data_IF_507798778787
#
_entry.id   IF_507798778787
#
_cell.length_a   1.000
_cell.length_b   1.000
_cell.length_c   1.000
_cell.angle_alpha   90.00
_cell.angle_beta   90.00
_cell.angle_gamma   90.00
#
_symmetry.space_group_name_H-M   'P 1'
#
loop_
_entity.id
_entity.type
_entity.pdbx_description
1 polymer ?
#
# COMPACT_ATOMS: atom_id res chain seq x y z
N UNK A 1 -9.33 78.12 -7.20
CA UNK A 1 -8.64 78.43 -6.08
C UNK A 1 -8.33 77.27 -5.75
N UNK A 2 -6.98 76.77 -5.84
CA UNK A 2 -6.38 75.35 -5.17
C UNK A 2 -5.28 75.96 -4.15
N UNK A 3 -5.43 75.21 -2.91
CA UNK A 3 -4.53 75.89 -1.73
C UNK A 3 -3.16 75.65 -2.08
N UNK A 4 -2.41 76.64 -1.73
CA UNK A 4 -0.95 76.37 -2.20
C UNK A 4 -0.66 75.81 -0.65
N UNK A 5 0.72 74.84 -0.45
CA UNK A 5 1.18 74.43 0.59
C UNK A 5 2.78 75.12 0.57
N UNK A 6 2.96 75.76 1.86
CA UNK A 6 4.24 76.65 2.07
C UNK A 6 5.37 76.27 1.53
N UNK A 7 5.25 75.21 0.88
CA UNK A 7 6.76 74.61 0.99
C UNK A 7 7.08 74.28 0.17
N UNK A 8 6.78 74.62 -1.54
CA UNK A 8 7.35 75.32 -2.81
C UNK A 8 7.75 73.48 -3.38
N UNK A 9 7.38 72.59 -3.08
CA UNK A 9 7.58 71.42 -3.38
C UNK A 9 6.53 70.56 -4.20
N UNK A 10 6.62 70.48 -5.38
CA UNK A 10 5.40 69.97 -6.50
C UNK A 10 5.11 68.33 -5.94
N UNK A 11 4.17 67.62 -5.88
CA UNK A 11 3.91 66.72 -5.44
C UNK A 11 4.18 65.85 -6.65
N UNK A 12 4.48 64.48 -6.85
CA UNK A 12 4.89 64.03 -8.16
C UNK A 12 3.75 63.36 -8.51
N UNK A 13 2.84 63.74 -9.38
CA UNK A 13 1.17 63.00 -9.14
C UNK A 13 1.40 61.83 -9.59
N UNK A 14 0.74 60.81 -9.13
CA UNK A 14 0.57 59.56 -10.12
C UNK A 14 0.14 59.75 -11.01
N UNK A 15 0.64 59.62 -12.16
CA UNK A 15 0.41 59.55 -13.60
C UNK A 15 1.54 58.58 -14.58
N UNK A 16 1.30 57.73 -14.82
CA UNK A 16 2.06 56.95 -15.85
C UNK A 16 3.82 56.59 -15.94
N UNK A 17 3.45 55.57 -15.00
CA UNK A 17 4.96 54.51 -15.25
C UNK A 17 4.82 53.87 -16.12
N UNK A 18 4.29 54.18 -17.85
CA UNK A 18 4.96 53.23 -18.84
C UNK A 18 5.95 52.06 -18.53
N UNK A 19 5.45 50.78 -18.78
CA UNK A 19 6.64 49.65 -17.62
C UNK A 19 6.79 49.65 -19.69
N UNK A 20 7.64 50.29 -20.21
CA UNK A 20 7.97 50.42 -21.78
C UNK A 20 10.04 49.39 -21.02
N UNK A 21 10.25 47.97 -20.69
CA UNK A 21 11.30 47.34 -21.13
C UNK A 21 12.14 47.76 -22.67
N UNK A 22 13.21 48.58 -22.05
CA UNK A 22 14.30 48.77 -23.34
C UNK A 22 14.17 47.40 -24.34
N UNK A 23 14.19 47.40 -25.76
CA UNK A 23 14.82 46.45 -26.86
C UNK A 23 15.53 45.61 -26.55
N UNK A 24 16.42 46.19 -25.52
CA UNK A 24 17.85 45.15 -24.92
C UNK A 24 18.12 44.76 -23.52
N UNK A 25 16.48 44.20 -23.17
CA UNK A 25 16.67 43.56 -21.99
C UNK A 25 17.08 42.27 -22.31
N UNK A 26 17.50 41.33 -21.08
CA UNK A 26 17.92 40.14 -21.07
C UNK A 26 16.28 39.29 -20.45
N UNK A 27 16.28 38.18 -21.60
CA UNK A 27 15.11 37.25 -21.07
C UNK A 27 14.91 37.42 -19.44
N UNK A 28 16.05 37.31 -18.63
CA UNK A 28 15.55 37.70 -17.31
C UNK A 28 15.40 38.51 -16.75
N UNK A 29 15.35 39.64 -17.02
CA UNK A 29 14.86 41.10 -17.11
C UNK A 29 13.60 41.39 -17.25
N UNK A 30 13.05 40.68 -18.32
CA UNK A 30 11.29 40.44 -18.50
C UNK A 30 11.38 39.24 -17.82
N UNK A 31 11.88 38.66 -17.23
CA UNK A 31 10.98 37.49 -16.18
C UNK A 31 11.07 38.34 -14.34
N UNK A 32 12.30 38.91 -14.21
CA UNK A 32 11.77 40.13 -13.18
C UNK A 32 10.44 40.71 -13.04
N UNK A 33 10.68 41.49 -14.40
CA UNK A 33 9.47 42.98 -14.80
C UNK A 33 8.27 41.97 -14.31
N UNK A 34 7.71 40.82 -14.87
CA UNK A 34 6.38 40.43 -14.76
C UNK A 34 6.61 39.58 -13.46
N UNK A 35 7.19 39.28 -12.71
CA UNK A 35 7.14 38.83 -11.59
C UNK A 35 6.90 40.14 -10.58
N UNK A 36 7.62 40.95 -11.00
CA UNK A 36 7.14 42.49 -9.88
C UNK A 36 5.76 43.19 -10.76
N UNK A 37 5.89 42.94 -11.81
CA UNK A 37 4.49 43.63 -12.31
C UNK A 37 3.21 42.46 -12.24
N UNK A 38 3.54 41.42 -11.55
CA UNK A 38 2.80 40.13 -10.69
C UNK A 38 2.49 40.65 -9.36
N UNK A 39 3.43 40.41 -8.59
CA UNK A 39 3.42 41.22 -6.91
C UNK A 39 2.59 42.61 -6.79
N UNK A 40 2.66 43.56 -7.99
CA UNK A 40 1.76 44.24 -8.16
C UNK A 40 0.34 44.57 -8.33
N UNK A 41 -0.06 43.59 -8.98
CA UNK A 41 -1.23 43.25 -9.64
C UNK A 41 -1.34 44.21 -10.82
N UNK A 42 -0.75 44.24 -11.55
CA UNK A 42 -0.39 45.31 -13.06
C UNK A 42 -0.85 44.71 -14.07
N UNK A 43 -2.29 44.45 -13.85
CA UNK A 43 -2.46 44.03 -15.44
C UNK A 43 -2.10 44.28 -16.75
N UNK A 44 -2.07 45.64 -16.93
CA UNK A 44 -2.22 46.44 -17.79
C UNK A 44 -0.20 46.24 -18.47
N UNK A 45 0.29 46.20 -17.74
CA UNK A 45 2.18 46.10 -17.53
C UNK A 45 2.26 44.59 -17.67
N UNK A 46 1.47 43.93 -17.31
CA UNK A 46 1.25 42.22 -17.57
C UNK A 46 1.04 41.95 -19.26
N UNK A 47 -0.18 42.50 -19.66
CA UNK A 47 -0.70 42.72 -21.41
C UNK A 47 0.51 43.21 -21.99
N UNK A 48 1.26 44.04 -21.87
CA UNK A 48 1.95 44.66 -22.96
C UNK A 48 3.20 44.41 -23.02
N UNK A 49 3.50 43.61 -21.48
CA UNK A 49 4.58 42.53 -21.88
C UNK A 49 4.54 41.64 -22.04
N UNK A 50 3.31 40.47 -22.63
CA UNK A 50 3.21 39.78 -23.53
C UNK A 50 3.09 39.92 -25.07
N UNK A 51 2.63 41.33 -25.13
CA UNK A 51 2.81 41.30 -26.60
C UNK A 51 4.00 41.47 -27.11
N UNK A 52 4.75 42.41 -26.08
CA UNK A 52 6.48 42.32 -26.41
C UNK A 52 7.09 40.77 -26.30
N UNK A 53 6.46 39.99 -25.73
CA UNK A 53 7.14 38.44 -26.15
C UNK A 53 6.45 37.49 -25.50
N UNK A 54 5.64 36.94 -26.44
CA UNK A 54 4.79 35.59 -26.58
C UNK A 54 5.59 34.41 -26.19
N UNK A 55 6.57 34.14 -26.01
CA UNK A 55 7.35 32.86 -25.83
C UNK A 55 7.76 32.88 -24.32
N UNK A 56 7.46 33.92 -23.50
CA UNK A 56 7.97 34.42 -22.55
C UNK A 56 7.00 33.08 -21.55
N UNK A 57 5.82 32.65 -21.32
CA UNK A 57 5.41 31.57 -20.28
C UNK A 57 6.17 30.21 -20.30
N UNK A 58 6.73 29.99 -22.17
CA UNK A 58 7.75 28.76 -22.01
C UNK A 58 8.90 28.77 -21.03
N UNK A 59 9.43 30.19 -20.52
CA UNK A 59 10.60 30.29 -20.13
C UNK A 59 11.22 29.59 -18.58
N UNK A 60 11.87 29.20 -18.57
CA UNK A 60 12.40 28.42 -17.40
C UNK A 60 13.83 29.39 -16.83
N UNK A 61 14.10 29.33 -15.29
CA UNK A 61 14.59 29.98 -14.88
C UNK A 61 15.11 29.12 -13.63
N UNK A 62 16.23 28.47 -13.32
CA UNK A 62 16.44 27.68 -12.55
C UNK A 62 15.36 26.20 -13.18
N UNK A 63 14.81 26.18 -14.13
CA UNK A 63 14.04 25.18 -14.42
C UNK A 63 12.28 25.74 -13.67
N UNK A 64 12.03 26.81 -13.33
CA UNK A 64 11.22 27.01 -13.23
C UNK A 64 10.42 28.02 -13.91
N UNK A 65 8.74 27.87 -14.29
CA UNK A 65 8.26 28.55 -14.90
C UNK A 65 7.39 30.18 -14.57
N UNK A 66 7.11 30.72 -15.08
CA UNK A 66 6.18 31.98 -14.48
C UNK A 66 5.25 31.78 -13.33
N UNK A 67 4.49 30.57 -13.26
CA UNK A 67 3.76 29.89 -12.68
C UNK A 67 3.96 29.85 -11.60
N UNK A 68 5.28 28.91 -11.34
CA UNK A 68 5.91 28.39 -10.30
C UNK A 68 6.07 29.47 -9.09
N UNK A 69 6.44 30.39 -9.57
CA UNK A 69 6.58 32.00 -8.93
C UNK A 69 6.16 32.49 -8.32
N UNK A 70 4.55 32.61 -8.92
CA UNK A 70 3.35 33.42 -8.90
C UNK A 70 2.49 32.44 -7.67
N UNK A 71 3.04 31.01 -7.72
CA UNK A 71 2.40 30.07 -6.86
C UNK A 71 2.77 30.09 -5.62
N UNK A 72 4.28 30.32 -5.59
CA UNK A 72 5.44 31.01 -4.60
C UNK A 72 4.93 32.09 -3.69
N UNK A 73 4.62 32.71 -4.64
CA UNK A 73 4.22 34.38 -3.67
C UNK A 73 3.24 34.62 -3.64
N UNK A 74 1.96 33.52 -3.34
CA UNK A 74 0.74 33.78 -3.45
C UNK A 74 0.01 34.58 -3.88
N UNK A 75 -0.12 35.04 -5.78
CA UNK A 75 -0.10 36.38 -6.38
C UNK A 75 -1.57 35.55 -6.34
N UNK A 76 -2.87 35.64 -6.61
CA UNK A 76 -4.19 34.91 -6.76
C UNK A 76 -4.59 35.48 -8.41
N UNK A 77 -4.58 36.99 -8.67
CA UNK A 77 -4.40 38.07 -9.90
C UNK A 77 -4.05 37.14 -10.50
N UNK A 78 -2.40 37.42 -10.55
CA UNK A 78 -1.53 36.89 -11.54
C UNK A 78 -1.27 35.57 -11.73
N UNK A 79 -1.62 34.61 -10.98
CA UNK A 79 -2.10 33.14 -11.45
C UNK A 79 -3.37 32.91 -12.16
N UNK A 80 -4.76 33.58 -12.16
CA UNK A 80 -5.77 33.46 -12.70
C UNK A 80 -5.21 34.54 -13.91
N UNK A 81 -4.48 35.45 -14.27
CA UNK A 81 -4.26 35.51 -15.66
C UNK A 81 -3.31 34.93 -16.09
N UNK A 82 -2.11 34.39 -15.72
CA UNK A 82 -1.59 32.98 -15.79
C UNK A 82 -2.46 32.22 -16.66
N UNK A 83 -3.00 31.21 -16.26
CA UNK A 83 -3.57 30.36 -16.21
C UNK A 83 -5.03 30.50 -17.86
N UNK A 84 -5.45 32.14 -17.47
CA UNK A 84 -6.39 32.00 -18.25
C UNK A 84 -5.59 32.77 -19.52
N UNK A 85 -3.93 32.64 -20.30
CA UNK A 85 -3.61 32.22 -21.36
C UNK A 85 -2.73 31.75 -21.47
N UNK A 86 -2.91 30.34 -21.00
CA UNK A 86 -2.38 29.24 -21.29
C UNK A 86 -0.99 28.40 -20.30
N UNK A 87 -0.47 29.02 -19.35
CA UNK A 87 -0.01 28.76 -18.11
C UNK A 87 0.24 27.12 -18.45
N UNK A 88 1.36 26.39 -18.31
CA UNK A 88 1.42 25.11 -18.29
C UNK A 88 1.17 24.70 -16.73
N UNK A 89 0.52 24.01 -16.06
CA UNK A 89 0.14 23.68 -14.85
C UNK A 89 1.66 22.66 -14.60
N UNK A 90 1.81 21.26 -15.42
CA UNK A 90 2.23 20.46 -15.22
C UNK A 90 3.62 20.44 -15.67
N UNK A 91 4.51 21.35 -15.96
CA UNK A 91 5.79 21.85 -16.08
C UNK A 91 6.48 21.54 -14.80
N UNK A 92 7.52 20.72 -14.87
CA UNK A 92 8.26 20.36 -13.80
C UNK A 92 10.09 21.86 -14.04
N UNK A 93 10.02 22.04 -12.42
CA UNK A 93 11.09 22.87 -12.27
C UNK A 93 12.13 22.13 -12.09
N UNK A 94 13.45 22.52 -11.93
CA UNK A 94 14.73 21.67 -11.62
C UNK A 94 14.58 20.97 -10.54
N UNK A 95 13.52 21.22 -9.51
CA UNK A 95 13.57 19.72 -8.32
C UNK A 95 12.41 18.83 -8.63
N UNK A 96 12.22 18.90 -10.40
CA UNK A 96 11.34 17.91 -10.37
C UNK A 96 9.71 18.01 -9.94
N UNK A 97 9.16 19.25 -9.56
CA UNK A 97 8.01 20.01 -8.70
C UNK A 97 7.30 21.00 -10.18
N UNK A 98 5.94 20.28 -10.31
CA UNK A 98 5.09 21.25 -10.74
C UNK A 98 4.41 22.62 -9.81
N UNK A 99 4.11 23.35 -10.52
CA UNK A 99 3.18 24.75 -10.08
C UNK A 99 2.39 23.68 -9.22
N UNK A 100 1.14 22.81 -9.84
CA UNK A 100 0.29 22.28 -9.12
C UNK A 100 0.57 21.60 -7.96
N UNK A 101 2.02 20.62 -8.00
CA UNK A 101 2.55 19.93 -6.98
C UNK A 101 2.76 21.08 -5.52
N UNK A 102 3.47 22.30 -6.44
CA UNK A 102 3.44 23.18 -4.93
C UNK A 102 2.44 24.06 -4.47
N UNK A 103 1.23 23.94 -4.93
CA UNK A 103 -0.23 24.55 -4.60
C UNK A 103 -0.73 23.39 -3.48
N UNK A 104 -0.82 22.16 -4.03
CA UNK A 104 -1.18 20.99 -3.00
C UNK A 104 -0.04 21.23 -1.44
N UNK A 105 1.12 21.07 -2.10
CA UNK A 105 2.13 21.11 -0.88
C UNK A 105 1.68 22.01 0.00
N UNK A 106 1.32 23.26 -0.88
CA UNK A 106 0.91 24.57 0.78
C UNK A 106 0.07 24.59 1.15
N UNK A 107 -1.31 23.42 0.53
CA UNK A 107 -2.34 23.87 0.80
C UNK A 107 -3.19 24.75 0.50
N UNK A 108 -3.58 26.18 -0.16
CA UNK A 108 -3.43 27.03 -0.92
C UNK A 108 -4.65 26.51 -1.70
N UNK A 109 -5.61 26.76 -0.80
CA UNK A 109 -6.74 25.90 -1.99
C UNK A 109 -7.75 27.43 -2.49
N UNK A 110 -7.03 28.99 -2.31
CA UNK A 110 -7.55 29.53 -3.15
C UNK A 110 -7.05 29.60 -4.60
N UNK A 111 -5.64 29.46 -4.57
CA UNK A 111 -5.27 29.02 -5.78
C UNK A 111 -5.41 28.05 -6.60
N UNK A 112 -5.55 26.42 -5.81
CA UNK A 112 -6.18 25.67 -5.87
C UNK A 112 -7.43 25.22 -6.85
N UNK A 113 -8.80 26.43 -6.04
CA UNK A 113 -9.74 26.92 -7.03
C UNK A 113 -9.41 27.87 -8.40
N UNK A 114 -8.86 28.34 -8.24
CA UNK A 114 -8.54 28.82 -9.23
C UNK A 114 -8.62 28.05 -10.59
N UNK A 115 -7.37 27.14 -10.09
CA UNK A 115 -7.13 26.19 -11.16
C UNK A 115 -8.39 25.04 -11.75
N UNK A 116 -9.04 24.59 -10.58
CA UNK A 116 -10.02 24.02 -11.07
C UNK A 116 -11.11 24.85 -11.78
N UNK A 117 -11.33 26.10 -12.00
CA UNK A 117 -12.28 27.26 -12.71
C UNK A 117 -11.42 27.43 -13.62
N UNK A 118 -10.61 26.68 -14.58
CA UNK A 118 -9.75 26.99 -16.02
C UNK A 118 -10.19 26.12 -16.58
N UNK A 119 -10.99 26.11 -17.73
CA UNK A 119 -11.78 25.46 -18.58
C UNK A 119 -10.92 23.89 -19.20
N UNK A 120 -9.55 24.28 -19.57
CA UNK A 120 -8.68 23.06 -20.14
C UNK A 120 -8.30 22.33 -19.20
N UNK A 121 -8.75 22.87 -17.62
CA UNK A 121 -8.23 21.86 -16.77
C UNK A 121 -9.30 20.91 -15.92
N UNK A 122 -10.63 20.96 -16.48
CA UNK A 122 -11.90 20.44 -16.61
C UNK A 122 -12.21 19.02 -17.50
N UNK A 123 -12.34 18.10 -17.16
CA UNK A 123 -12.36 16.41 -17.41
C UNK A 123 -12.51 16.57 -19.00
N UNK A 124 -11.72 16.34 -20.02
CA UNK A 124 -11.95 15.81 -21.10
C UNK A 124 -12.01 14.20 -21.04
N UNK A 125 -13.31 13.76 -22.20
CA UNK A 125 -13.86 12.58 -22.27
C UNK A 125 -12.50 11.62 -22.25
N UNK A 126 -11.09 11.63 -22.64
CA UNK A 126 -10.28 10.55 -22.90
C UNK A 126 -9.36 10.55 -21.62
N UNK A 127 -9.08 10.31 -20.63
CA UNK A 127 -8.28 9.96 -20.08
C UNK A 127 -7.65 11.05 -18.64
N UNK A 128 -7.71 10.33 -17.71
CA UNK A 128 -7.55 10.71 -16.03
C UNK A 128 -8.04 12.59 -15.80
N UNK A 129 -9.37 12.28 -15.14
CA UNK A 129 -10.09 13.48 -14.70
C UNK A 129 -8.86 14.23 -13.77
N UNK A 130 -8.33 15.34 -14.27
CA UNK A 130 -7.52 16.71 -13.01
C UNK A 130 -7.86 16.65 -11.97
N UNK A 131 -9.16 16.50 -11.32
CA UNK A 131 -9.32 16.40 -10.11
C UNK A 131 -9.18 15.25 -9.28
N UNK A 132 -9.00 13.70 -10.06
CA UNK A 132 -8.67 12.69 -9.53
C UNK A 132 -6.68 12.60 -9.64
N UNK A 133 -6.34 13.62 -10.46
CA UNK A 133 -5.05 13.58 -10.32
C UNK A 133 -4.33 14.68 -9.37
N UNK A 134 -5.31 15.33 -8.23
CA UNK A 134 -4.95 16.43 -7.57
C UNK A 134 -5.33 15.53 -6.47
N UNK A 135 -6.66 14.61 -5.91
CA UNK A 135 -6.50 14.30 -4.85
C UNK A 135 -5.77 12.72 -4.73
N UNK A 136 -5.06 12.46 -5.78
CA UNK A 136 -4.26 11.38 -5.64
C UNK A 136 -2.86 12.02 -4.90
N UNK A 137 -2.19 13.01 -5.67
CA UNK A 137 -1.30 14.20 -5.08
C UNK A 137 -1.24 14.60 -3.45
N UNK A 138 -2.43 14.90 -3.37
CA UNK A 138 -2.88 15.04 -2.20
C UNK A 138 -3.37 14.09 -1.28
N UNK A 139 -3.34 13.12 -1.29
CA UNK A 139 -3.32 11.64 -0.44
C UNK A 139 -1.57 11.75 -0.30
N UNK A 140 -1.36 11.64 -1.21
CA UNK A 140 0.86 11.05 -1.60
C UNK A 140 1.42 12.43 -0.94
N UNK A 141 1.14 13.53 -0.67
CA UNK A 141 1.44 14.48 -0.03
C UNK A 141 0.69 14.52 1.38
N UNK A 142 -0.08 14.06 1.68
CA UNK A 142 -0.47 14.10 3.18
C UNK A 142 -1.50 15.12 3.63
N UNK A 143 -1.98 16.02 2.51
CA UNK A 143 -2.72 16.86 2.35
C UNK A 143 -4.11 16.96 2.83
N UNK A 144 -4.37 17.05 4.08
CA UNK A 144 -5.94 16.61 4.42
C UNK A 144 -6.81 17.71 4.12
N UNK A 145 -6.39 19.14 4.12
CA UNK A 145 -6.95 19.88 4.02
C UNK A 145 -7.57 20.14 2.30
N UNK A 146 -6.38 19.78 1.59
CA UNK A 146 -6.75 19.48 0.07
C UNK A 146 -7.81 18.24 -0.28
N UNK A 147 -7.43 16.82 0.36
CA UNK A 147 -8.47 16.00 0.20
C UNK A 147 -9.98 16.28 0.88
N UNK A 148 -10.18 17.13 1.83
CA UNK A 148 -11.42 17.48 1.85
C UNK A 148 -11.77 18.60 0.91
N UNK A 149 -11.13 19.29 0.89
CA UNK A 149 -11.38 20.83 -0.29
C UNK A 149 -12.20 19.85 -1.41
N UNK A 150 -10.71 18.59 -2.15
CA UNK A 150 -11.90 18.26 -3.50
C UNK A 150 -13.26 17.27 -3.27
N UNK A 151 -13.00 16.75 -2.06
CA UNK A 151 -14.67 15.79 -1.94
C UNK A 151 -15.51 16.68 -1.58
N UNK A 152 -15.45 17.48 -0.70
CA UNK A 152 -16.75 18.45 0.01
C UNK A 152 -17.05 19.18 -0.98
N UNK A 153 -15.95 19.38 -2.00
CA UNK A 153 -16.82 20.62 -3.09
C UNK A 153 -17.02 19.33 -4.00
N UNK A 154 -17.74 17.93 -4.07
CA UNK A 154 -17.66 16.98 -5.07
C UNK A 154 -17.26 17.31 -6.54
N UNK A 155 -15.64 17.43 -6.54
CA UNK A 155 -14.89 17.56 -7.64
C UNK A 155 -14.44 15.79 -7.85
N UNK A 156 -14.03 15.50 -7.21
CA UNK A 156 -13.56 14.14 -7.39
C UNK A 156 -14.37 12.86 -6.07
N UNK A 157 -14.95 11.62 -6.01
CA UNK A 157 -15.14 10.89 -5.06
C UNK A 157 -14.46 10.00 -4.75
N UNK A 158 -14.24 9.97 -3.81
CA UNK A 158 -12.73 9.33 -2.71
C UNK A 158 -13.12 7.43 -3.45
N UNK A 159 -14.04 7.25 -4.44
CA UNK A 159 -13.88 5.71 -4.73
C UNK A 159 -12.98 6.16 -6.45
N UNK A 160 -12.43 7.24 -6.54
CA UNK A 160 -11.90 7.15 -8.17
C UNK A 160 -10.71 6.33 -7.97
N UNK A 161 -10.40 5.39 -9.44
CA UNK A 161 -9.62 5.00 -9.43
C UNK A 161 -8.30 5.77 -10.62
N UNK A 162 -6.80 5.01 -10.14
CA UNK A 162 -6.30 5.48 -10.92
C UNK A 162 -6.26 4.03 -12.40
N UNK A 163 -5.06 4.53 -12.75
CA UNK A 163 -4.61 3.16 -13.91
C UNK A 163 -4.40 1.63 -13.33
N UNK A 164 -3.48 1.59 -12.38
CA UNK A 164 -3.66 -0.15 -11.49
C UNK A 164 -4.96 -0.21 -11.02
N UNK A 165 -5.98 0.43 -10.74
CA UNK A 165 -7.28 0.27 -10.38
C UNK A 165 -7.23 0.88 -8.81
N UNK A 166 -6.13 1.61 -8.19
CA UNK A 166 -6.07 1.67 -6.76
C UNK A 166 -7.31 2.73 -7.01
N UNK A 167 -7.53 2.82 -5.55
CA UNK A 167 -8.55 4.31 -4.88
C UNK A 167 -7.23 5.15 -4.10
N UNK A 168 -7.87 6.01 -3.65
CA UNK A 168 -6.94 7.22 -2.89
C UNK A 168 -6.69 6.40 -1.15
N UNK A 169 -7.49 5.45 -0.76
CA UNK A 169 -7.55 4.57 0.26
C UNK A 169 -6.10 3.47 0.18
N UNK A 170 -5.77 2.99 -0.57
CA UNK A 170 -4.81 2.12 -0.76
C UNK A 170 -3.55 3.03 -1.46
N UNK A 171 -3.35 3.95 -2.08
CA UNK A 171 -2.09 4.85 -1.50
C UNK A 171 -2.20 5.66 -0.50
N UNK A 172 -3.25 5.83 0.25
CA UNK A 172 -3.00 6.12 2.05
C UNK A 172 -2.60 5.14 2.72
N UNK A 173 -2.29 3.72 2.64
CA UNK A 173 -1.99 2.73 2.89
C UNK A 173 -0.17 2.24 2.72
N UNK A 174 0.03 2.73 1.58
CA UNK A 174 1.09 3.02 0.81
C UNK A 174 2.21 3.77 1.77
N UNK A 175 2.02 5.18 1.71
CA UNK A 175 2.24 6.29 2.12
C UNK A 175 2.60 5.93 3.88
N UNK A 176 1.23 5.18 4.73
CA UNK A 176 1.62 4.87 6.24
C UNK A 176 1.12 5.94 6.55
N UNK A 177 -0.04 6.30 6.29
CA UNK A 177 -0.46 7.92 6.79
C UNK A 177 -1.68 7.56 7.47
N UNK A 178 -1.92 7.20 8.63
CA UNK A 178 -2.96 6.42 9.32
C UNK A 178 -4.13 7.60 9.27
N UNK A 179 -3.61 8.76 9.18
CA UNK A 179 -4.61 9.81 9.31
C UNK A 179 -5.39 10.56 8.63
N UNK A 180 -4.92 10.13 6.84
CA UNK A 180 -5.37 10.19 5.87
C UNK A 180 -6.41 8.80 5.48
N UNK A 181 -5.68 7.65 6.02
CA UNK A 181 -7.03 6.83 5.91
C UNK A 181 -8.42 7.21 6.85
N UNK A 182 -8.01 7.55 7.65
CA UNK A 182 -9.17 7.63 8.92
C UNK A 182 -9.93 8.63 8.10
N UNK A 183 -9.32 10.17 7.63
CA UNK A 183 -10.08 10.77 6.63
C UNK A 183 -11.03 10.77 5.75
N UNK A 184 -10.39 9.25 4.62
CA UNK A 184 -10.93 9.32 3.45
C UNK A 184 -11.98 7.58 3.83
N UNK A 185 -12.08 7.36 4.76
CA UNK A 185 -13.12 6.72 5.71
C UNK A 185 -14.21 7.14 6.02
N UNK A 186 -13.87 8.63 6.98
CA UNK A 186 -14.87 9.07 6.83
C UNK A 186 -15.49 9.89 6.13
N UNK A 187 -14.80 10.18 4.97
CA UNK A 187 -16.01 10.60 3.60
C UNK A 187 -16.31 9.52 2.45
N UNK A 188 -15.96 8.52 3.08
CA UNK A 188 -16.62 7.19 2.37
C UNK A 188 -18.05 6.27 3.46
N UNK A 189 -19.21 7.03 3.33
CA UNK A 189 -19.98 6.56 4.61
C UNK A 189 -20.27 5.16 3.73
N UNK A 190 -20.78 4.70 2.40
CA UNK A 190 -20.65 3.30 2.08
C UNK A 190 -19.86 2.27 2.40
N UNK A 191 -18.64 2.67 2.98
CA UNK A 191 -17.47 1.50 2.83
C UNK A 191 -17.19 1.02 1.24
N UNK A 192 -17.64 1.85 0.03
CA UNK A 192 -17.13 1.14 -1.33
C UNK A 192 -15.19 1.20 -1.47
N UNK A 193 -14.90 2.18 -1.15
CA UNK A 193 -13.43 2.14 -0.76
C UNK A 193 -12.86 1.56 -0.25
N UNK A 194 -13.57 0.80 1.02
CA UNK A 194 -13.13 0.03 1.89
C UNK A 194 -12.87 -1.58 1.50
N UNK A 195 -13.64 -1.56 0.45
CA UNK A 195 -14.15 -3.28 -0.63
C UNK A 195 -13.69 -2.77 -1.84
N UNK A 196 -12.96 -1.63 -2.61
CA UNK A 196 -12.46 -1.86 -3.89
C UNK A 196 -11.75 -2.27 -3.78
N UNK A 197 -11.02 -3.26 -5.07
CA UNK A 197 -10.17 -3.64 -5.86
C UNK A 197 -9.37 -3.46 -6.75
N UNK A 198 -7.99 -3.52 -7.03
CA UNK A 198 -6.94 -2.94 -7.74
C UNK A 198 -7.40 -3.84 -9.21
N UNK A 199 -6.36 -3.57 -10.34
CA UNK A 199 -6.61 -4.37 -11.13
C UNK A 199 -5.94 -6.21 -11.13
N UNK A 200 -5.51 -6.28 -9.82
CA UNK A 200 -5.32 -7.42 -9.44
C UNK A 200 -6.06 -8.06 -8.24
N UNK A 201 -7.15 -7.84 -8.50
CA UNK A 201 -8.32 -8.03 -7.46
C UNK A 201 -7.85 -7.89 -5.64
N UNK A 202 -6.87 -7.39 -5.75
CA UNK A 202 -6.47 -6.64 -4.12
C UNK A 202 -7.19 -5.63 -3.76
N UNK A 203 -7.79 -5.89 -2.20
CA UNK A 203 -8.50 -4.97 -1.59
C UNK A 203 -7.52 -4.23 -0.81
N UNK A 204 -7.87 -2.67 -0.26
CA UNK A 204 -6.90 -2.34 0.64
C UNK A 204 -6.20 -3.24 2.44
N UNK A 205 -7.31 -4.43 2.68
CA UNK A 205 -6.57 -5.20 3.59
C UNK A 205 -5.72 -6.30 3.08
N UNK A 206 -5.11 -6.18 1.53
CA UNK A 206 -4.28 -7.04 0.95
C UNK A 206 -2.94 -5.83 0.68
N UNK A 207 -3.61 -4.08 0.51
CA UNK A 207 -2.30 -3.41 0.91
C UNK A 207 -1.64 -3.15 2.27
N UNK A 208 -2.80 -3.25 3.11
CA UNK A 208 -2.34 -2.83 4.44
C UNK A 208 -1.39 -3.95 4.84
N UNK A 209 -1.66 -5.58 4.75
CA UNK A 209 -0.92 -6.52 4.79
C UNK A 209 0.44 -5.97 4.59
N UNK A 210 0.38 -5.94 2.72
CA UNK A 210 1.67 -6.24 2.23
C UNK A 210 2.66 -4.87 2.60
N UNK A 211 1.93 -3.94 2.77
CA UNK A 211 2.80 -2.31 2.62
C UNK A 211 2.86 -1.86 4.04
N UNK A 212 1.75 -2.38 4.84
CA UNK A 212 1.41 -1.53 6.04
C UNK A 212 2.01 -1.98 7.31
N UNK A 213 2.05 -1.46 8.32
CA UNK A 213 2.53 -1.83 9.39
C UNK A 213 1.14 -2.12 10.14
N UNK A 214 1.28 -3.00 11.51
CA UNK A 214 0.43 -3.03 12.40
C UNK A 214 -0.87 -1.94 13.21
N UNK A 215 0.28 -0.50 12.76
CA UNK A 215 -0.98 0.56 12.80
C UNK A 215 -2.19 0.92 11.71
N UNK A 216 -1.46 0.48 10.65
CA UNK A 216 -2.36 1.06 9.52
C UNK A 216 -3.21 -0.47 9.47
N UNK A 217 -2.90 -1.50 9.70
CA UNK A 217 -4.38 -2.59 9.76
C UNK A 217 -5.01 -2.41 10.71
N UNK A 218 -4.75 -2.27 11.96
CA UNK A 218 -5.54 -1.27 13.09
C UNK A 218 -6.19 -0.15 12.19
N UNK A 219 -6.02 0.85 12.19
CA UNK A 219 -7.03 1.55 11.85
C UNK A 219 -7.82 0.97 10.24
N UNK A 220 -7.29 0.48 9.08
CA UNK A 220 -8.35 -0.53 8.15
C UNK A 220 -9.29 -0.99 9.19
N UNK A 221 -9.18 -1.44 10.17
CA UNK A 221 -9.86 -2.61 10.94
C UNK A 221 -10.75 -2.00 11.84
N UNK A 222 -10.42 -0.77 12.21
CA UNK A 222 -11.12 -0.20 12.72
C UNK A 222 -12.56 0.94 12.29
N UNK A 223 -11.71 1.51 10.80
CA UNK A 223 -13.11 2.00 9.79
C UNK A 223 -13.71 0.97 8.84
N UNK A 224 -13.37 -0.14 9.03
CA UNK A 224 -14.21 -1.31 8.18
C UNK A 224 -15.08 -2.05 9.68
N UNK A 225 -14.85 -1.79 10.73
CA UNK A 225 -15.56 -2.24 11.64
C UNK A 225 -16.65 -1.34 12.26
N UNK A 226 -16.60 -0.02 11.95
CA UNK A 226 -17.28 1.08 11.68
C UNK A 226 -18.40 1.01 10.50
N UNK A 227 -17.91 0.78 9.06
CA UNK A 227 -19.00 0.19 8.18
C UNK A 227 -19.81 -0.53 8.62
N UNK A 228 -19.52 -1.98 8.29
CA UNK A 228 -19.96 -3.22 8.48
C UNK A 228 -19.94 -3.68 9.61
N UNK A 229 -19.82 -3.50 10.79
CA UNK A 229 -19.71 -3.86 12.52
C UNK A 229 -19.00 -4.79 12.92
N UNK A 230 -19.18 -5.69 13.34
CA UNK A 230 -18.58 -6.69 13.85
C UNK A 230 -18.20 -7.88 12.86
N UNK A 231 -16.76 -7.98 12.34
CA UNK A 231 -16.48 -8.70 11.44
C UNK A 231 -16.50 -10.21 11.06
N UNK A 232 -16.33 -10.25 12.38
CA UNK A 232 -16.67 -11.85 13.28
C UNK A 232 -18.21 -12.59 12.72
N UNK A 233 -19.02 -11.36 13.79
CA UNK A 233 -20.09 -11.64 13.17
C UNK A 233 -21.05 -11.71 11.96
N UNK A 234 -20.35 -10.97 10.69
CA UNK A 234 -20.43 -11.35 9.06
C UNK A 234 -20.62 -12.46 8.52
N UNK A 235 -19.75 -13.40 9.33
CA UNK A 235 -19.34 -14.25 8.87
C UNK A 235 -20.25 -15.57 9.41
N UNK A 236 -21.12 -15.42 10.60
CA UNK A 236 -22.25 -15.86 11.05
C UNK A 236 -23.59 -15.75 10.33
N UNK A 237 -23.80 -14.76 9.71
CA UNK A 237 -24.78 -13.51 8.95
C UNK A 237 -24.58 -14.11 7.75
N UNK A 238 -23.70 -14.92 6.81
CA UNK A 238 -23.40 -15.61 5.68
C UNK A 238 -23.00 -14.10 5.05
N UNK A 239 -22.27 -13.15 5.54
CA UNK A 239 -22.05 -12.08 4.56
C UNK A 239 -20.53 -12.44 4.58
N UNK A 240 -20.28 -12.33 2.97
CA UNK A 240 -18.84 -11.97 2.75
C UNK A 240 -18.15 -10.99 3.77
N UNK A 241 -17.13 -11.43 4.82
CA UNK A 241 -16.28 -10.79 5.64
C UNK A 241 -14.72 -10.14 4.35
N UNK A 242 -14.78 -8.63 4.35
CA UNK A 242 -13.93 -8.22 3.30
C UNK A 242 -12.26 -8.58 3.50
N UNK A 243 -12.08 -9.25 4.88
CA UNK A 243 -10.71 -9.74 4.77
C UNK A 243 -10.38 -10.84 4.34
N UNK A 244 -11.53 -11.91 3.55
CA UNK A 244 -11.41 -13.52 3.47
C UNK A 244 -11.90 -13.48 2.00
N UNK A 245 -11.84 -11.82 1.32
CA UNK A 245 -11.94 -11.66 -0.26
C UNK A 245 -10.38 -11.94 -0.67
N UNK A 246 -10.33 -12.84 -1.84
CA UNK A 246 -9.14 -13.45 -2.63
C UNK A 246 -8.51 -12.24 -3.31
N UNK A 247 -7.46 -12.10 -3.84
CA UNK A 247 -6.57 -11.63 -4.82
C UNK A 247 -6.92 -12.63 -6.22
N UNK A 248 -6.09 -11.93 -6.95
CA UNK A 248 -6.18 -12.54 -8.52
C UNK A 248 -6.11 -14.74 -8.49
N UNK A 249 -4.95 -14.73 -7.61
CA UNK A 249 -4.69 -15.54 -7.12
C UNK A 249 -5.44 -16.63 -6.02
N UNK A 250 -6.11 -16.11 -5.53
CA UNK A 250 -7.57 -16.73 -4.84
C UNK A 250 -6.21 -16.50 -3.22
N UNK A 251 -5.72 -15.15 -3.13
CA UNK A 251 -4.97 -15.62 -1.53
C UNK A 251 -5.94 -14.34 -0.84
N UNK A 252 -6.06 -14.43 0.36
CA UNK A 252 -6.42 -13.85 1.43
C UNK A 252 -5.78 -12.47 1.73
N UNK A 253 -5.75 -11.62 2.50
CA UNK A 253 -5.54 -10.50 3.46
C UNK A 253 -4.33 -10.96 4.06
N UNK A 254 -4.96 -12.21 5.16
CA UNK A 254 -4.28 -13.12 6.19
C UNK A 254 -2.96 -13.56 5.09
N UNK A 255 -3.35 -14.55 4.43
CA UNK A 255 -2.44 -14.83 3.13
C UNK A 255 -0.86 -13.90 3.12
N UNK A 256 -1.84 -13.11 2.45
CA UNK A 256 -0.39 -12.29 2.02
C UNK A 256 0.43 -11.56 3.46
N UNK A 257 -0.06 -11.22 4.75
CA UNK A 257 0.19 -11.20 5.56
C UNK A 257 1.19 -11.78 6.32
N UNK A 258 0.76 -12.82 6.53
CA UNK A 258 1.98 -13.67 6.94
C UNK A 258 2.87 -14.59 5.78
N UNK A 259 2.62 -14.29 4.29
CA UNK A 259 3.97 -15.05 3.55
C UNK A 259 4.76 -13.59 3.27
N UNK A 260 4.44 -11.86 3.30
CA UNK A 260 5.17 -11.42 3.36
C UNK A 260 6.30 -11.18 4.14
N UNK A 261 7.50 -11.38 3.36
CA UNK A 261 9.47 -10.79 4.17
C UNK A 261 9.21 -8.75 4.21
N UNK A 262 9.69 -8.91 5.02
CA UNK A 262 9.71 -6.88 5.38
C UNK A 262 10.39 -6.58 4.17
N UNK A 263 11.27 -7.71 2.96
CA UNK A 263 12.45 -7.16 2.38
C UNK A 263 11.60 -6.26 1.43
N UNK A 264 10.25 -5.69 1.16
CA UNK A 264 10.11 -5.09 0.02
C UNK A 264 9.59 -4.21 -0.02
N UNK A 265 9.84 -3.22 1.03
CA UNK A 265 9.41 -1.91 1.34
C UNK A 265 10.97 -0.87 1.48
N UNK A 266 11.83 -1.08 1.52
CA UNK A 266 12.86 -0.77 2.15
C UNK A 266 14.17 -0.80 1.14
N UNK A 267 13.96 0.08 -0.45
CA UNK A 267 15.04 0.66 -1.17
C UNK A 267 15.36 2.08 -1.13
N UNK A 268 15.78 2.67 0.12
CA UNK A 268 16.75 3.85 0.53
C UNK A 268 17.10 3.85 1.79
N UNK A 269 18.56 4.22 1.60
CA UNK A 269 20.09 4.27 1.73
C UNK A 269 19.81 3.92 3.60
N UNK A 270 21.45 3.20 3.77
CA UNK A 270 21.60 2.32 4.75
C UNK A 270 22.02 2.91 6.00
N UNK A 271 22.19 2.56 6.99
CA UNK A 271 23.35 2.61 8.05
C UNK A 271 22.93 0.97 8.55
N UNK A 272 24.41 0.55 8.97
CA UNK A 272 24.65 -0.78 9.38
C UNK A 272 23.42 -1.05 10.87
N UNK A 273 22.12 -1.46 10.64
CA UNK A 273 22.10 -2.78 11.91
C UNK A 273 22.30 -4.23 11.40
N UNK A 274 22.85 -4.69 12.52
CA UNK A 274 22.94 -6.89 12.32
C UNK A 274 21.78 -7.05 11.81
N UNK A 275 22.04 -7.39 10.73
CA UNK A 275 20.49 -8.30 10.29
C UNK A 275 19.85 -8.81 11.33
N UNK A 276 20.31 -9.56 12.17
CA UNK A 276 19.62 -10.95 13.02
C UNK A 276 18.54 -9.43 13.99
N UNK A 277 18.46 -7.98 14.70
CA UNK A 277 17.86 -7.40 14.75
C UNK A 277 16.63 -6.67 14.01
N UNK A 278 17.45 -6.70 12.68
CA UNK A 278 16.37 -5.90 11.82
C UNK A 278 15.20 -7.37 11.00
N UNK A 279 15.68 -8.97 11.32
CA UNK A 279 14.93 -9.66 10.72
C UNK A 279 13.72 -10.28 12.49
N UNK A 280 14.56 -10.20 13.65
CA UNK A 280 13.16 -10.60 14.59
C UNK A 280 12.30 -9.38 14.66
N UNK A 281 12.54 -8.04 14.67
CA UNK A 281 11.50 -6.99 14.49
C UNK A 281 10.25 -6.90 13.00
N UNK A 282 11.20 -7.53 12.43
CA UNK A 282 10.42 -8.06 10.80
C UNK A 282 9.11 -9.12 11.22
N UNK A 283 9.80 -10.35 12.17
CA UNK A 283 8.64 -11.09 12.32
C UNK A 283 8.06 -10.46 13.87
N UNK A 284 8.02 -9.56 14.79
CA UNK A 284 7.71 -9.44 15.19
C UNK A 284 6.09 -8.69 14.93
N UNK A 285 6.60 -7.77 14.05
CA UNK A 285 5.43 -6.86 13.29
C UNK A 285 4.70 -7.68 12.41
N UNK A 286 4.99 -9.14 11.68
CA UNK A 286 4.01 -9.95 10.96
C UNK A 286 3.77 -10.58 11.92
N UNK A 287 3.77 -11.11 12.89
CA UNK A 287 3.24 -11.58 14.20
C UNK A 287 2.09 -11.04 14.39
N UNK A 288 2.38 -9.59 14.87
CA UNK A 288 0.98 -8.33 15.19
C UNK A 288 0.19 -8.21 13.83
N UNK A 289 0.25 -7.83 12.67
CA UNK A 289 -0.64 -8.35 11.81
C UNK A 289 -1.19 -9.51 12.08
N UNK A 290 -0.30 -10.64 11.60
CA UNK A 290 -1.34 -11.60 11.59
C UNK A 290 -2.44 -12.14 12.94
N UNK A 291 -1.91 -11.54 14.34
CA UNK A 291 -2.79 -12.07 15.06
C UNK A 291 -3.78 -10.71 15.10
N UNK A 292 -3.84 -9.54 14.65
CA UNK A 292 -5.01 -8.45 14.36
C UNK A 292 -6.14 -8.95 13.34
N UNK A 293 -5.49 -9.77 11.92
CA UNK A 293 -6.27 -10.27 11.02
C UNK A 293 -7.09 -11.40 11.58
N UNK A 294 -6.54 -12.10 12.57
CA UNK A 294 -7.33 -13.35 13.08
C UNK A 294 -8.34 -13.55 13.96
N UNK A 295 -7.76 -11.84 15.17
CA UNK A 295 -8.91 -11.60 15.55
C UNK A 295 -10.12 -10.67 14.87
N UNK A 296 -10.43 -10.65 13.79
CA UNK A 296 -11.61 -9.99 12.94
C UNK A 296 -12.45 -10.99 12.21
N UNK A 297 -11.83 -12.12 12.71
CA UNK A 297 -12.43 -12.98 11.51
C UNK A 297 -11.62 -13.53 10.18
N UNK A 298 -10.33 -13.00 10.31
CA UNK A 298 -9.39 -13.57 9.39
C UNK A 298 -9.38 -14.99 8.65
N UNK A 299 -9.77 -15.55 7.35
CA UNK A 299 -9.16 -17.10 6.89
C UNK A 299 -8.11 -16.78 6.22
N UNK A 300 -7.04 -17.98 6.24
CA UNK A 300 -6.39 -18.15 5.42
C UNK A 300 -6.44 -18.22 3.84
N UNK A 301 -7.85 -19.05 3.47
CA UNK A 301 -8.04 -19.28 2.37
C UNK A 301 -9.35 -18.84 2.05
N UNK A 302 -9.64 -18.15 1.20
CA UNK A 302 -11.12 -17.83 0.53
C UNK A 302 -12.11 -19.12 0.93
N UNK A 303 -13.28 -19.02 1.82
CA UNK A 303 -14.59 -19.54 1.61
C UNK A 303 -14.77 -21.33 0.39
N UNK A 304 -14.98 -22.00 0.75
CA UNK A 304 -14.87 -22.79 -0.48
C UNK A 304 -13.80 -23.08 -1.39
N UNK A 305 -12.75 -22.54 -0.79
CA UNK A 305 -11.04 -22.88 -2.23
C UNK A 305 -11.11 -24.07 -1.71
N UNK A 306 -10.76 -24.80 -0.29
CA UNK A 306 -10.18 -25.95 0.11
C UNK A 306 -11.06 -26.95 0.02
N UNK A 307 -12.22 -26.71 -0.09
CA UNK A 307 -13.49 -27.74 -0.61
C UNK A 307 -13.15 -27.96 -1.89
N UNK A 308 -13.08 -27.45 -2.81
CA UNK A 308 -12.72 -27.18 -4.39
C UNK A 308 -11.75 -28.32 -4.54
N UNK A 309 -10.73 -27.32 -3.96
CA UNK A 309 -9.24 -28.24 -4.40
C UNK A 309 -9.37 -29.82 -4.15
N UNK A 310 -9.67 -30.05 -2.74
CA UNK A 310 -9.49 -31.38 -2.18
C UNK A 310 -10.52 -32.21 -2.90
N UNK A 311 -11.21 -32.13 -2.93
CA UNK A 311 -12.78 -32.83 -3.58
C UNK A 311 -11.95 -32.86 -5.09
N UNK A 312 -11.32 -31.85 -6.10
CA UNK A 312 -11.32 -32.57 -7.33
C UNK A 312 -10.19 -33.59 -7.19
N UNK A 313 -9.40 -33.50 -5.96
CA UNK A 313 -8.11 -34.80 -5.53
C UNK A 313 -9.03 -35.75 -5.52
N UNK A 314 -10.14 -36.25 -5.00
CA UNK A 314 -10.70 -37.18 -4.29
C UNK A 314 -11.16 -37.86 -5.55
N UNK A 315 -11.95 -37.45 -6.09
CA UNK A 315 -13.04 -37.72 -7.12
C UNK A 315 -12.97 -38.91 -7.56
N UNK A 316 -11.89 -39.14 -8.05
CA UNK A 316 -11.37 -40.53 -8.69
C UNK A 316 -10.11 -41.36 -8.17
N UNK A 317 -9.55 -40.96 -7.27
CA UNK A 317 -8.37 -41.80 -6.33
C UNK A 317 -8.57 -41.95 -4.95
N UNK A 318 -7.83 -42.85 -4.48
CA UNK A 318 -7.72 -43.04 -2.63
C UNK A 318 -6.88 -42.21 -2.43
N UNK A 319 -6.18 -41.24 -2.86
CA UNK A 319 -5.01 -40.47 -1.91
C UNK A 319 -5.62 -38.95 -2.44
N UNK A 320 -5.13 -38.22 -1.49
CA UNK A 320 -5.10 -36.73 -1.43
C UNK A 320 -3.70 -35.97 -1.56
N UNK A 321 -4.23 -35.45 -2.50
CA UNK A 321 -2.98 -34.19 -3.12
C UNK A 321 -2.93 -33.30 -2.22
N UNK A 322 -2.47 -32.39 -0.84
CA UNK A 322 -2.71 -31.13 -0.63
C UNK A 322 -2.15 -30.19 -1.48
N UNK A 323 -3.08 -29.32 -1.64
CA UNK A 323 -3.19 -28.12 -2.59
C UNK A 323 -1.58 -27.52 -2.41
N UNK A 324 -1.25 -26.70 -3.20
CA UNK A 324 0.03 -26.16 -3.47
C UNK A 324 0.13 -25.10 -2.80
N UNK A 325 -0.40 -24.08 -2.26
CA UNK A 325 -0.91 -23.12 -1.34
C UNK A 325 -0.59 -23.84 0.05
N UNK A 326 -1.28 -24.51 0.66
CA UNK A 326 -1.18 -25.11 1.59
C UNK A 326 0.29 -25.92 2.06
N UNK A 327 0.32 -27.02 1.11
CA UNK A 327 2.38 -27.02 0.92
C UNK A 327 3.00 -26.04 1.01
N UNK A 328 3.06 -24.99 0.77
CA UNK A 328 3.73 -23.75 0.58
C UNK A 328 3.27 -23.46 2.13
N UNK A 329 2.21 -22.98 2.71
CA UNK A 329 2.46 -22.50 4.01
C UNK A 329 2.95 -23.54 5.20
N UNK A 330 2.79 -24.55 5.01
CA UNK A 330 3.07 -25.80 5.89
C UNK A 330 5.01 -25.71 5.81
N UNK A 331 5.37 -25.58 4.76
CA UNK A 331 6.82 -25.40 4.15
C UNK A 331 7.46 -23.62 5.33
N UNK A 332 6.64 -22.95 4.58
CA UNK A 332 7.01 -21.48 5.29
C UNK A 332 6.87 -21.57 6.49
N UNK A 333 5.81 -21.75 7.61
CA UNK A 333 5.64 -21.95 8.87
C UNK A 333 6.11 -23.27 9.83
N UNK A 334 6.24 -24.13 9.27
CA UNK A 334 7.21 -25.03 9.72
C UNK A 334 8.76 -25.48 9.45
N UNK A 335 9.20 -24.84 8.07
CA UNK A 335 10.33 -24.82 8.16
C UNK A 335 11.25 -23.38 8.52
N UNK A 336 10.61 -22.39 8.06
CA UNK A 336 10.51 -21.09 8.26
C UNK A 336 11.81 -20.71 9.49
N UNK A 337 11.40 -21.80 10.72
CA UNK A 337 11.82 -21.49 12.00
C UNK A 337 13.18 -22.07 12.96
N UNK A 338 14.14 -21.70 11.32
CA UNK A 338 15.18 -22.10 11.56
C UNK A 338 16.78 -21.31 10.55
N UNK A 339 15.70 -19.99 10.31
CA UNK A 339 16.79 -18.75 9.78
C UNK A 339 17.21 -18.16 11.45
N UNK A 340 17.00 -18.44 12.59
CA UNK A 340 17.67 -18.06 13.86
C UNK A 340 18.96 -19.38 14.00
N UNK A 341 20.34 -18.14 13.80
CA UNK A 341 21.36 -18.81 13.89
C UNK A 341 21.70 -20.03 13.90
N UNK A 342 22.68 -20.65 12.75
CA UNK A 342 23.62 -21.36 13.10
C UNK A 342 24.83 -21.06 12.29
N UNK A 343 25.59 -20.44 12.16
CA UNK A 343 26.91 -20.54 11.39
C UNK A 343 27.72 -21.21 12.50
N UNK A 344 28.29 -22.73 12.19
CA UNK A 344 29.06 -22.96 13.32
C UNK A 344 30.73 -22.28 13.32
N UNK A 345 30.11 -20.96 14.16
CA UNK A 345 31.59 -20.76 14.58
C UNK A 345 31.54 -21.18 16.32
N UNK A 346 32.27 -22.11 16.30
CA UNK A 346 33.26 -22.71 17.91
C UNK A 346 33.18 -21.80 18.88
N UNK A 347 32.01 -21.78 19.49
CA UNK A 347 32.23 -21.22 21.27
C UNK A 347 31.38 -20.76 21.94
N UNK A 348 31.07 -21.39 23.11
CA UNK A 348 30.12 -20.80 24.38
C UNK A 348 28.63 -21.91 24.58
N UNK A 349 28.84 -22.82 25.73
CA UNK A 349 27.62 -23.83 25.80
C UNK A 349 26.60 -23.23 26.45
N UNK A 350 25.74 -22.34 26.27
CA UNK A 350 24.61 -21.83 26.91
C UNK A 350 23.59 -21.43 25.45
N UNK A 351 22.66 -22.31 25.54
CA UNK A 351 21.39 -22.18 24.67
C UNK A 351 21.24 -23.08 23.46
N UNK A 352 21.74 -24.54 24.02
CA UNK A 352 21.22 -25.54 22.78
C UNK A 352 20.49 -26.41 22.96
N UNK A 353 19.81 -26.31 24.18
CA UNK A 353 18.60 -27.15 24.35
C UNK A 353 17.46 -27.30 23.51
N UNK A 354 16.68 -25.76 22.73
CA UNK A 354 15.73 -25.44 22.06
C UNK A 354 15.83 -25.52 20.85
N UNK A 355 17.02 -25.76 19.98
CA UNK A 355 17.25 -25.84 19.00
C UNK A 355 16.98 -27.27 18.59
N UNK A 356 17.50 -28.07 19.51
CA UNK A 356 17.51 -29.64 19.51
C UNK A 356 16.23 -30.12 19.81
N UNK A 357 15.31 -29.60 20.50
CA UNK A 357 13.56 -29.92 20.63
C UNK A 357 12.88 -29.58 19.48
N UNK A 358 13.35 -28.62 18.63
CA UNK A 358 12.97 -28.46 17.50
C UNK A 358 12.98 -29.40 16.25
N UNK A 359 14.81 -29.66 16.03
CA UNK A 359 14.88 -30.72 15.39
C UNK A 359 14.32 -31.95 15.61
N UNK A 360 14.32 -32.54 16.95
CA UNK A 360 13.50 -33.72 17.23
C UNK A 360 12.07 -33.46 17.15
N UNK A 361 11.76 -32.38 17.23
CA UNK A 361 10.02 -32.40 16.94
C UNK A 361 9.48 -32.37 15.13
N UNK A 362 10.51 -31.87 14.58
CA UNK A 362 10.55 -32.16 13.04
C UNK A 362 10.75 -33.22 12.64
N UNK A 363 11.99 -33.99 13.37
CA UNK A 363 12.38 -35.54 12.90
C UNK A 363 10.83 -36.48 12.96
N UNK A 364 9.62 -36.41 14.12
CA UNK A 364 9.26 -36.66 14.91
C UNK A 364 8.09 -36.78 13.69
N UNK A 365 7.68 -35.44 13.01
CA UNK A 365 7.03 -35.09 12.55
C UNK A 365 7.09 -35.61 10.93
N UNK A 366 8.63 -35.76 10.48
CA UNK A 366 8.27 -36.47 9.14
C UNK A 366 8.21 -38.10 9.18
N UNK A 367 9.00 -38.69 10.48
CA UNK A 367 8.70 -40.49 10.58
C UNK A 367 7.40 -40.47 10.73
N UNK A 368 6.46 -39.38 10.74
CA UNK A 368 4.76 -39.87 11.31
C UNK A 368 4.19 -39.82 9.41
N UNK A 369 4.77 -38.60 9.06
CA UNK A 369 4.18 -38.28 7.66
C UNK A 369 4.98 -39.35 6.73
N UNK A 370 5.79 -40.03 6.98
CA UNK A 370 6.54 -41.29 5.75
C UNK A 370 5.37 -42.09 5.93
N UNK A 371 5.24 -42.51 6.88
CA UNK A 371 3.84 -43.49 7.45
C UNK A 371 2.40 -43.19 6.82
N UNK A 372 2.35 -41.98 6.68
CA UNK A 372 0.67 -41.67 5.63
C UNK A 372 0.76 -40.92 4.11
N UNK A 373 2.09 -40.71 4.00
CA UNK A 373 2.75 -41.12 2.14
C UNK A 373 2.16 -42.53 1.62
N UNK A 374 1.51 -42.02 0.71
CA UNK A 374 1.39 -43.30 -0.90
C UNK A 374 2.57 -43.31 -1.75
N UNK A 375 3.49 -43.98 -1.45
CA UNK A 375 4.54 -43.53 -2.70
C UNK A 375 4.71 -45.18 -3.11
N UNK A 376 4.55 -45.25 -4.49
CA UNK A 376 4.78 -46.06 -5.57
C UNK A 376 6.16 -46.13 -6.37
N UNK A 377 7.35 -46.93 -5.05
CA UNK A 377 8.85 -46.74 -5.65
C UNK A 377 9.69 -46.08 -4.98
N UNK A 378 9.82 -45.69 -4.15
CA UNK A 378 10.91 -44.72 -3.45
C UNK A 378 11.12 -45.86 -1.96
N UNK A 379 11.86 -46.44 -1.94
CA UNK A 379 12.45 -46.89 -0.40
C UNK A 379 12.15 -45.76 1.07
N UNK A 380 11.04 -45.76 1.59
CA UNK A 380 10.66 -45.05 2.72
C UNK A 380 11.67 -45.27 3.51
N UNK A 381 12.44 -46.77 3.59
CA UNK A 381 13.88 -46.45 4.55
C UNK A 381 14.98 -45.77 4.14
N UNK A 382 15.11 -45.08 2.87
CA UNK A 382 16.41 -44.14 3.03
C UNK A 382 15.72 -42.99 3.19
N UNK A 383 14.64 -42.37 3.03
CA UNK A 383 14.11 -40.89 3.21
C UNK A 383 13.56 -41.22 5.13
N UNK A 384 13.17 -42.27 5.66
CA UNK A 384 13.44 -42.46 6.97
C UNK A 384 14.93 -41.98 7.70
N UNK A 385 16.13 -42.76 7.10
CA UNK A 385 17.48 -42.52 7.37
C UNK A 385 17.98 -41.43 7.22
N UNK A 386 17.60 -40.45 6.36
CA UNK A 386 17.92 -38.97 5.73
C UNK A 386 17.19 -38.35 6.50
N UNK A 387 16.37 -38.71 7.14
CA UNK A 387 15.39 -37.26 8.61
C UNK A 387 16.31 -38.08 9.81
N UNK A 388 16.58 -39.32 10.13
CA UNK A 388 17.06 -39.23 11.12
C UNK A 388 19.17 -38.90 10.95
N UNK A 389 19.40 -38.68 10.06
CA UNK A 389 20.00 -37.65 9.90
C UNK A 389 20.56 -36.33 10.25
N UNK A 390 19.23 -35.82 10.00
CA UNK A 390 19.30 -34.17 10.59
C UNK A 390 18.57 -33.72 9.48
N UNK A 391 18.31 -33.93 8.43
CA UNK A 391 17.80 -33.71 6.96
C UNK A 391 16.40 -33.82 7.12
N UNK A 392 15.57 -33.38 8.36
CA UNK A 392 14.61 -33.47 8.30
C UNK A 392 13.48 -32.16 7.73
N UNK A 393 14.13 -30.73 7.80
CA UNK A 393 14.16 -29.95 7.36
C UNK A 393 14.14 -29.42 5.65
N UNK A 394 14.96 -30.49 4.81
CA UNK A 394 14.97 -30.60 3.77
C UNK A 394 13.86 -31.70 3.11
N UNK A 395 13.64 -32.51 3.93
CA UNK A 395 13.08 -33.52 3.58
C UNK A 395 11.30 -33.16 3.82
N UNK A 396 11.20 -32.56 4.89
CA UNK A 396 9.90 -32.76 4.96
C UNK A 396 8.74 -31.57 3.42
N UNK A 397 9.72 -30.91 2.75
CA UNK A 397 8.97 -30.10 1.64
C UNK A 397 8.96 -31.51 0.71
N UNK A 398 9.99 -31.89 0.36
CA UNK A 398 9.53 -32.89 -0.57
C UNK A 398 8.17 -34.05 0.29
N UNK A 399 8.33 -34.79 1.54
CA UNK A 399 7.52 -34.98 1.60
C UNK A 399 6.05 -34.39 1.69
N UNK A 400 5.76 -33.25 1.99
CA UNK A 400 4.35 -32.31 1.71
C UNK A 400 3.82 -32.31 0.12
N UNK A 401 4.71 -32.64 -0.57
CA UNK A 401 4.44 -33.08 -2.18
C UNK A 401 3.74 -33.99 -2.58
N UNK A 402 3.66 -35.21 -1.92
CA UNK A 402 3.85 -36.33 -2.10
C UNK A 402 2.03 -36.51 -2.09
N UNK A 403 1.73 -37.63 -2.85
CA UNK A 403 0.08 -38.13 -2.51
C UNK A 403 -0.37 -38.68 -1.17
N UNK A 404 -1.11 -38.02 -0.49
CA UNK A 404 -1.29 -39.06 1.06
C UNK A 404 -2.70 -40.04 0.97
N UNK A 405 -2.78 -40.83 1.96
CA UNK A 405 -3.53 -42.10 1.57
C UNK A 405 -4.62 -41.51 2.44
N UNK A 406 -5.90 -41.74 1.79
CA UNK A 406 -7.23 -40.71 1.80
C UNK A 406 -8.06 -40.98 4.01
N UNK A 407 -7.24 -42.56 3.85
CA UNK A 407 -7.09 -42.60 5.52
C UNK A 407 -6.57 -42.33 6.57
N UNK A 408 -5.23 -41.66 6.04
CA UNK A 408 -4.14 -40.78 7.20
C UNK A 408 -4.43 -39.50 6.65
N UNK A 409 -5.46 -38.85 5.91
CA UNK A 409 -5.84 -37.62 6.14
C UNK A 409 -6.12 -37.29 7.55
N UNK A 410 -6.93 -38.19 8.50
CA UNK A 410 -7.00 -37.68 9.94
C UNK A 410 -6.07 -38.13 11.09
N UNK A 411 -5.43 -38.33 10.44
CA UNK A 411 -4.01 -38.99 11.29
C UNK A 411 -3.08 -37.47 10.91
N UNK A 412 -2.82 -37.16 9.95
CA UNK A 412 -2.10 -35.84 9.36
C UNK A 412 -2.49 -34.64 10.11
N UNK A 413 -4.15 -34.91 10.17
CA UNK A 413 -5.01 -33.72 10.96
C UNK A 413 -4.37 -33.71 12.66
N UNK A 414 -4.31 -34.79 13.03
CA UNK A 414 -3.88 -34.79 14.50
C UNK A 414 -2.43 -34.49 14.70
N UNK A 415 -1.14 -34.96 13.81
CA UNK A 415 -0.23 -34.96 13.81
C UNK A 415 0.18 -33.06 13.75
N UNK A 416 -0.79 -32.35 13.08
CA UNK A 416 -0.50 -30.88 12.82
C UNK A 416 -1.01 -29.75 14.08
N UNK A 417 -1.99 -31.03 14.94
CA UNK A 417 -2.57 -30.37 16.34
C UNK A 417 -1.60 -30.55 16.85
N UNK A 418 -1.02 -31.68 17.22
CA UNK A 418 0.41 -32.31 17.99
C UNK A 418 1.44 -30.97 17.80
N UNK A 419 1.50 -30.20 16.48
CA UNK A 419 2.40 -29.37 16.61
C UNK A 419 2.54 -28.47 16.96
N UNK A 420 1.02 -27.39 16.93
CA UNK A 420 0.43 -26.33 17.69
C UNK A 420 0.44 -26.44 19.37
N UNK A 421 0.32 -27.80 19.97
CA UNK A 421 0.67 -27.61 20.97
C UNK A 421 2.11 -27.97 21.67
N UNK A 422 2.87 -28.52 21.14
CA UNK A 422 4.14 -28.68 21.17
C UNK A 422 5.23 -27.09 20.89
N UNK A 423 4.54 -26.47 20.02
CA UNK A 423 4.49 -25.31 20.09
C UNK A 423 4.64 -24.13 20.75
N UNK A 424 4.25 -23.90 21.92
CA UNK A 424 3.88 -23.17 23.14
C UNK A 424 3.91 -21.35 22.64
N UNK A 425 5.27 -20.72 21.89
CA UNK A 425 5.25 -20.18 21.85
C UNK A 425 5.44 -19.33 20.06
N UNK A 426 4.31 -19.44 19.59
CA UNK A 426 5.19 -19.06 18.07
C UNK A 426 3.33 -18.52 16.83
N UNK A 427 3.36 -19.45 16.29
CA UNK A 427 2.57 -19.49 14.89
C UNK A 427 1.00 -19.22 15.26
N UNK A 428 0.43 -18.55 15.46
CA UNK A 428 -1.21 -18.77 15.24
C UNK A 428 -2.03 -18.90 14.41
N UNK A 429 -1.38 -19.03 12.99
CA UNK A 429 -1.45 -19.49 11.99
C UNK A 429 -1.67 -20.87 11.94
N UNK A 430 -0.92 -21.48 12.49
CA UNK A 430 -1.45 -23.18 12.57
C UNK A 430 -2.67 -23.93 12.96
N UNK A 431 -2.84 -23.46 13.81
CA UNK A 431 -4.44 -23.77 14.42
C UNK A 431 -5.27 -23.67 13.27
N UNK A 432 -5.36 -22.71 12.84
CA UNK A 432 -6.54 -22.21 12.04
C UNK A 432 -6.17 -22.50 10.52
N UNK A 433 -5.26 -22.96 10.13
CA UNK A 433 -5.29 -23.93 9.35
C UNK A 433 -5.45 -24.94 9.38
N UNK A 434 -5.21 -25.69 10.65
CA UNK A 434 -5.86 -26.68 10.57
C UNK A 434 -7.07 -27.09 11.01
N UNK A 435 -7.88 -26.07 11.98
CA UNK A 435 -9.39 -26.01 11.72
C UNK A 435 -9.94 -25.76 9.99
N UNK A 436 -9.32 -24.82 9.26
CA UNK A 436 -9.89 -24.53 8.04
C UNK A 436 -9.86 -26.09 7.27
N UNK A 437 -8.50 -26.74 7.16
CA UNK A 437 -8.47 -28.13 6.14
C UNK A 437 -9.42 -28.98 6.92
N UNK A 438 -9.83 -29.11 8.40
CA UNK A 438 -10.67 -29.96 8.94
C UNK A 438 -12.01 -29.60 8.80
N UNK A 439 -12.93 -28.37 8.37
CA UNK A 439 -13.99 -28.20 7.88
C UNK A 439 -14.14 -28.16 6.33
N UNK A 440 -12.89 -28.43 5.71
CA UNK A 440 -13.12 -28.51 4.41
C UNK A 440 -13.15 -30.17 4.51
N UNK A 441 -12.81 -30.98 5.47
CA UNK A 441 -12.59 -31.99 5.05
C UNK A 441 -13.73 -32.82 5.53
N UNK A 442 -14.35 -31.97 6.41
CA UNK A 442 -16.32 -32.27 7.18
C UNK A 442 -16.87 -32.52 5.72
N UNK A 443 -16.99 -31.32 5.31
CA UNK A 443 -18.07 -31.14 4.36
C UNK A 443 -17.87 -31.77 2.89
N UNK A 444 -16.45 -32.45 2.81
CA UNK A 444 -16.30 -33.18 1.57
C UNK A 444 -16.73 -35.00 2.12
N UNK A 445 -16.81 -35.24 3.13
CA UNK A 445 -17.25 -36.55 3.68
C UNK A 445 -18.74 -36.22 4.00
N UNK A 446 -18.94 -35.30 4.10
CA UNK A 446 -21.13 -35.28 4.14
C UNK A 446 -21.66 -34.93 3.20
N UNK A 447 -21.26 -34.30 2.51
CA UNK A 447 -21.54 -34.76 0.42
C UNK A 447 -20.91 -35.98 -0.03
#
# INVERSE_FOLDING_TARGET
MIPVNTNGESVPDAQDADVLLPPATSMNDVHAAWLAAGARGDVAGLRQLRVQFPAWLDLHRNGKTPLHYCVEEGGLLVTHLLLGHGAGINVEDSDGATPLKRVIQRADLNVLLLFFNHHELVATPQGQDFSTSVLFQAVEYEMEEVVRFVVDNEYAPVTVRNAAGETPLHRAIIRRSPSVMEMLADLDLEGDSLTAVTVKMETPAHYAARHGSAREVEVLLLCLTRVFGDLEELVELGAANPLNIGDEKGMTSLYVASTTTVSAGRAVVGVGTSEGEADARSVEVRDAKVRLLLNHGGRIFPPGFLVQTLSASVSCTPHVVLPVLVQHCLRVWVVGTRTDTAQPEDDAEVSNDRGNSMIEALTDLCMHWIGYVACPGIPMTLVAVVTCAGYAHEVLPLLLSLPLRRAAFRLMLSCLMKLTTRNASGHTLLPRLHDELSEAWHDINST
#
